data_IF_395357827557
#
_entry.id   IF_395357827557
#
_cell.length_a   1.000
_cell.length_b   1.000
_cell.length_c   1.000
_cell.angle_alpha   90.00
_cell.angle_beta   90.00
_cell.angle_gamma   90.00
#
_symmetry.space_group_name_H-M   'P 1'
#
loop_
_entity.id
_entity.type
_entity.pdbx_description
1 polymer ?
#
# COMPACT_ATOMS: atom_id res chain seq x y z
N UNK A 1 5.61 32.21 -1.40
CA UNK A 1 5.99 30.47 -1.80
C UNK A 1 5.86 29.20 -0.86
N UNK A 2 5.05 28.84 -1.23
CA UNK A 2 5.35 27.79 0.25
C UNK A 2 6.06 26.88 -0.36
N UNK A 3 7.76 26.78 0.55
CA UNK A 3 8.25 25.66 -0.57
C UNK A 3 7.71 24.71 -0.18
N UNK A 4 7.14 23.83 -0.72
CA UNK A 4 6.99 22.13 -1.00
C UNK A 4 8.18 21.82 -0.35
N UNK A 5 8.54 21.00 0.89
CA UNK A 5 9.19 20.04 1.39
C UNK A 5 9.36 18.69 0.76
N UNK A 6 10.19 18.68 -0.19
CA UNK A 6 10.11 17.13 -1.36
C UNK A 6 9.97 16.30 -0.05
N UNK A 7 10.79 16.21 1.22
CA UNK A 7 10.66 15.38 2.37
C UNK A 7 9.40 15.02 2.71
N UNK A 8 8.63 16.12 2.91
CA UNK A 8 6.95 15.69 3.42
C UNK A 8 6.07 15.98 2.83
N UNK A 9 6.30 15.40 0.51
CA UNK A 9 5.91 15.63 0.02
C UNK A 9 5.96 13.85 0.12
N UNK A 10 7.32 13.42 -0.34
CA UNK A 10 7.29 11.81 -0.18
C UNK A 10 6.89 11.16 1.37
N UNK A 11 6.70 11.72 2.47
CA UNK A 11 6.17 11.16 3.47
C UNK A 11 4.42 11.11 3.26
N UNK A 12 3.58 12.16 2.80
CA UNK A 12 2.54 12.11 2.85
C UNK A 12 2.19 11.18 1.85
N UNK A 13 3.16 11.36 0.19
CA UNK A 13 2.71 9.63 -0.47
C UNK A 13 2.93 8.63 0.28
N UNK A 14 4.15 8.17 0.92
CA UNK A 14 3.83 6.70 1.48
C UNK A 14 3.08 6.57 2.41
N UNK A 15 2.55 7.42 3.51
CA UNK A 15 1.56 7.58 4.43
C UNK A 15 -0.26 6.91 3.39
N UNK A 16 0.25 7.60 2.29
CA UNK A 16 -1.27 7.53 1.43
C UNK A 16 -1.34 6.39 1.34
N UNK A 17 0.02 5.75 0.22
CA UNK A 17 0.26 4.26 -0.26
C UNK A 17 0.05 3.44 0.70
N UNK A 18 0.63 3.36 1.86
CA UNK A 18 0.59 2.42 2.86
C UNK A 18 -1.27 2.28 3.50
N UNK A 19 -1.92 3.33 3.72
CA UNK A 19 -3.16 3.29 3.59
C UNK A 19 -4.09 2.60 2.25
N UNK A 20 -3.55 3.23 1.09
CA UNK A 20 -4.47 2.82 0.06
C UNK A 20 -4.09 0.99 0.36
N UNK A 21 -2.71 0.27 0.33
CA UNK A 21 -2.28 -0.75 0.76
C UNK A 21 -3.04 -1.47 1.46
N UNK A 22 -3.38 -1.32 2.53
CA UNK A 22 -4.05 -1.86 3.94
C UNK A 22 -5.36 -1.93 3.51
N UNK A 23 -6.66 -0.97 2.37
CA UNK A 23 -7.69 -1.12 2.24
C UNK A 23 -7.67 -2.07 0.96
N UNK A 24 -7.05 -1.81 0.39
CA UNK A 24 -6.95 -3.05 -1.20
C UNK A 24 -6.56 -4.77 0.22
N UNK A 25 -5.56 -4.92 0.56
CA UNK A 25 -5.20 -5.95 1.89
C UNK A 25 -6.45 -6.81 2.29
N UNK A 26 -7.43 -5.55 3.08
CA UNK A 26 -8.76 -5.96 3.67
C UNK A 26 -10.14 -6.15 2.83
N UNK A 27 -10.21 -5.21 1.41
CA UNK A 27 -11.21 -5.09 0.71
C UNK A 27 -11.26 -6.38 -0.60
N UNK A 28 -10.23 -6.51 -1.09
CA UNK A 28 -10.07 -7.36 -2.00
C UNK A 28 -10.25 -8.86 -1.69
N UNK A 29 -10.13 -9.56 -0.73
CA UNK A 29 -10.61 -10.55 -0.47
C UNK A 29 -11.97 -10.95 0.32
N UNK A 30 -12.42 -9.29 0.87
CA UNK A 30 -13.77 -9.90 1.74
C UNK A 30 -14.75 -9.85 -0.11
N UNK A 31 -14.58 -8.59 -1.16
CA UNK A 31 -14.94 -8.93 -2.36
C UNK A 31 -15.33 -9.92 -2.92
N UNK A 32 -13.99 -11.47 -3.08
CA UNK A 32 -13.61 -12.19 -3.39
C UNK A 32 -14.81 -13.37 -2.76
N UNK A 33 -15.16 -13.30 -1.18
CA UNK A 33 -16.05 -13.80 -0.67
C UNK A 33 -17.42 -13.33 -0.95
N UNK A 34 -17.48 -12.63 -1.69
CA UNK A 34 -19.21 -12.37 -2.02
C UNK A 34 -19.41 -12.18 -3.75
N UNK A 35 -18.69 -12.45 -4.06
CA UNK A 35 -18.51 -12.71 -5.83
C UNK A 35 -19.01 -13.90 -6.05
N UNK A 36 -19.62 -14.57 -6.53
CA UNK A 36 -20.27 -16.00 -7.36
C UNK A 36 -19.50 -16.36 -8.02
N UNK A 37 -19.21 -15.18 -9.20
CA UNK A 37 -18.39 -15.60 -10.41
C UNK A 37 -17.41 -14.65 -11.02
N UNK A 38 -16.26 -14.48 -10.29
CA UNK A 38 -15.22 -13.87 -10.76
C UNK A 38 -13.47 -14.44 -11.02
N UNK A 39 -13.08 -13.95 -11.03
CA UNK A 39 -11.56 -14.64 -11.29
C UNK A 39 -10.50 -15.08 -9.64
N UNK A 40 -11.00 -16.06 -9.74
CA UNK A 40 -11.13 -16.67 -8.03
C UNK A 40 -10.10 -16.59 -7.47
N UNK A 41 -8.77 -16.36 -7.48
CA UNK A 41 -7.76 -15.90 -6.46
C UNK A 41 -5.95 -15.70 -6.66
N UNK A 42 -6.10 -15.75 -8.17
CA UNK A 42 -4.85 -15.18 -8.91
C UNK A 42 -4.83 -13.98 -8.95
N UNK A 43 -5.93 -13.49 -9.17
CA UNK A 43 -5.71 -12.02 -8.99
C UNK A 43 -5.58 -10.83 -7.80
N UNK A 44 -6.40 -11.84 -7.13
CA UNK A 44 -6.18 -11.16 -5.51
C UNK A 44 -5.35 -11.68 -4.76
N UNK A 45 -4.61 -12.60 -5.04
CA UNK A 45 -2.98 -12.60 -4.46
C UNK A 45 -2.46 -12.34 -5.28
N UNK A 46 -1.83 -11.59 -6.38
CA UNK A 46 -1.46 -10.36 -7.03
C UNK A 46 -1.18 -9.16 -6.40
N UNK A 47 -2.68 -9.19 -6.34
CA UNK A 47 -3.02 -7.42 -5.47
C UNK A 47 -2.45 -7.64 -3.88
N UNK A 48 -2.56 -8.53 -3.09
CA UNK A 48 -1.94 -8.77 -2.18
C UNK A 48 -0.44 -8.58 -1.49
N UNK A 49 0.11 -9.59 -2.53
CA UNK A 49 0.69 -9.58 -2.80
C UNK A 49 1.91 -7.83 -3.39
N UNK A 50 1.56 -7.40 -4.03
CA UNK A 50 1.83 -5.93 -4.72
C UNK A 50 1.49 -5.26 -3.03
N UNK A 51 0.31 -5.42 -2.38
CA UNK A 51 0.20 -4.06 -1.53
C UNK A 51 1.11 -4.38 -0.29
N UNK A 52 1.55 -5.96 0.21
CA UNK A 52 2.60 -6.67 0.79
C UNK A 52 4.33 -5.57 0.62
N UNK A 53 4.32 -5.80 -0.79
CA UNK A 53 5.78 -5.25 -1.11
C UNK A 53 5.26 -3.82 -0.96
N UNK A 54 4.30 -3.26 -1.41
CA UNK A 54 4.38 -1.14 -0.85
C UNK A 54 4.39 -1.16 0.48
N UNK A 55 4.25 -2.11 1.60
CA UNK A 55 4.25 -1.36 3.03
C UNK A 55 5.39 -1.84 2.95
N UNK A 56 6.25 -3.04 2.83
CA UNK A 56 7.36 -3.06 3.38
C UNK A 56 8.51 -2.36 2.71
N UNK A 57 8.09 -1.70 1.35
CA UNK A 57 9.40 -0.22 0.79
C UNK A 57 9.13 0.53 1.70
N UNK A 58 7.97 0.96 1.68
CA UNK A 58 7.47 1.99 2.80
C UNK A 58 8.16 1.71 4.25
N UNK A 59 7.88 0.91 4.80
CA UNK A 59 9.11 0.58 6.55
C UNK A 59 10.18 1.21 6.27
N UNK A 60 10.74 0.19 4.76
CA UNK A 60 12.30 0.16 4.65
C UNK A 60 12.91 1.89 4.58
N UNK A 61 11.72 2.39 4.12
CA UNK A 61 12.40 3.94 3.47
C UNK A 61 12.12 4.90 5.08
N UNK A 62 11.10 4.51 5.65
CA UNK A 62 11.14 5.22 6.68
C UNK A 62 12.60 4.95 7.76
N UNK A 63 12.21 3.36 7.87
CA UNK A 63 13.94 2.86 8.74
C UNK A 63 15.03 3.40 8.99
N UNK A 64 14.94 3.93 7.46
CA UNK A 64 16.19 4.35 6.73
C UNK A 64 15.98 5.80 7.31
N UNK A 65 15.76 6.42 7.19
CA UNK A 65 15.38 8.00 7.48
C UNK A 65 15.72 8.45 9.40
N UNK A 66 14.39 7.04 9.30
CA UNK A 66 15.28 7.30 11.13
C UNK A 66 16.33 6.83 11.98
N UNK A 67 17.18 6.28 11.06
CA UNK A 67 18.69 5.92 11.25
C UNK A 67 19.70 6.82 10.50
N UNK A 68 19.30 7.85 10.34
CA UNK A 68 20.03 8.84 9.56
C UNK A 68 20.08 10.13 10.46
#
# INVERSE_FOLDING_TARGET
MTVIDPRRAVMLVGETAREFGILVLVFAPLDTLFQSSGPRGAIVGFLVAMALIFIVVGIILEAWKQRM
#
